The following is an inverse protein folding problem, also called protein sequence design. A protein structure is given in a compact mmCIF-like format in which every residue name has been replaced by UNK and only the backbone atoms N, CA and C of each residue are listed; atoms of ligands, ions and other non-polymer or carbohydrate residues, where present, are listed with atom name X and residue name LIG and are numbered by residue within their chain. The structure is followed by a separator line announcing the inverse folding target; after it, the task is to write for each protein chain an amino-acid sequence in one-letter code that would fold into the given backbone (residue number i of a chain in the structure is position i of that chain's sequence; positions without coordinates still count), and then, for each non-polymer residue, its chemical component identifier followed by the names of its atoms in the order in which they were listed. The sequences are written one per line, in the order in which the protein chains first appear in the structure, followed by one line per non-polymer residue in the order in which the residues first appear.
data_IF_045423207434
#
_entry.id   IF_045423207434
#
_cell.length_a   1.000
_cell.length_b   1.000
_cell.length_c   1.000
_cell.angle_alpha   90.00
_cell.angle_beta   90.00
_cell.angle_gamma   90.00
#
_symmetry.space_group_name_H-M   'P 1'
#
loop_
_entity.id
_entity.type
_entity.pdbx_description
1 polymer ?
#
# COMPACT_ATOMS: atom_id res chain seq x y z
N UNK A 1 -1.22 34.41 -6.32
CA UNK A 1 -0.39 32.83 -5.76
C UNK A 1 0.05 32.93 -4.33
N UNK A 2 -1.09 31.77 -3.76
CA UNK A 2 -1.17 31.34 -2.16
C UNK A 2 -0.07 30.15 -2.31
N UNK A 3 1.25 30.38 -2.00
CA UNK A 3 2.02 29.14 -1.23
C UNK A 3 1.12 28.27 -0.56
N UNK A 4 1.42 27.11 -0.99
CA UNK A 4 0.82 25.86 -0.20
C UNK A 4 2.06 25.46 1.16
N UNK A 5 1.52 25.49 1.90
CA UNK A 5 2.61 25.16 3.07
C UNK A 5 3.73 23.96 2.51
N UNK A 6 4.42 24.06 2.44
CA UNK A 6 5.63 22.73 2.36
C UNK A 6 5.43 22.54 4.11
N UNK A 7 4.82 20.63 3.74
CA UNK A 7 4.74 20.03 5.17
C UNK A 7 6.52 19.63 4.56
N UNK A 8 7.83 20.22 4.87
CA UNK A 8 9.10 19.55 5.10
C UNK A 8 8.76 18.13 6.15
N UNK A 9 9.29 17.13 4.97
CA UNK A 9 9.74 16.13 6.06
C UNK A 9 10.44 16.34 7.50
N UNK A 10 9.58 15.65 8.55
CA UNK A 10 10.03 16.52 9.87
C UNK A 10 11.39 15.38 9.64
N UNK A 11 12.91 16.74 10.96
CA UNK A 11 13.77 16.33 10.94
C UNK A 11 14.10 15.21 11.97
N UNK A 12 15.11 14.92 12.25
CA UNK A 12 15.38 13.25 13.24
C UNK A 12 14.52 13.71 14.64
N UNK A 13 14.93 15.06 15.22
CA UNK A 13 14.56 15.25 16.30
C UNK A 13 12.61 15.24 16.54
N UNK A 14 12.13 15.60 15.47
CA UNK A 14 10.42 15.70 15.05
C UNK A 14 10.03 14.51 15.19
N UNK A 15 10.62 13.54 14.75
CA UNK A 15 10.12 11.87 14.35
C UNK A 15 10.57 10.96 15.37
N UNK A 16 11.22 11.56 16.15
CA UNK A 16 11.95 11.08 17.58
C UNK A 16 10.88 11.86 18.88
N UNK A 17 10.03 12.93 18.28
CA UNK A 17 8.95 13.24 19.49
C UNK A 17 8.00 12.65 19.16
N UNK A 18 7.58 12.21 17.80
CA UNK A 18 6.67 11.83 18.00
C UNK A 18 6.28 10.19 18.20
N UNK A 19 7.37 9.38 17.45
CA UNK A 19 7.45 8.13 18.34
C UNK A 19 7.69 8.12 20.18
N UNK A 20 8.32 9.28 20.81
CA UNK A 20 8.27 8.92 21.81
C UNK A 20 6.31 9.36 22.10
N UNK A 21 5.88 10.56 21.84
CA UNK A 21 4.25 10.66 21.91
C UNK A 21 3.70 9.22 21.80
N UNK A 22 3.80 8.86 20.57
CA UNK A 22 3.11 7.49 20.45
C UNK A 22 3.28 6.11 21.56
N UNK A 23 4.48 5.86 21.98
CA UNK A 23 4.74 4.99 23.14
C UNK A 23 3.91 5.60 23.89
N UNK A 24 3.65 7.17 24.58
CA UNK A 24 3.19 7.63 25.79
C UNK A 24 1.61 7.61 25.59
N UNK A 25 0.90 7.51 24.26
CA UNK A 25 -0.29 7.34 24.27
C UNK A 25 -0.86 5.74 24.16
N UNK A 26 -0.47 4.87 23.74
CA UNK A 26 -0.36 3.42 23.77
C UNK A 26 -0.41 2.93 25.49
N UNK A 27 0.36 3.72 26.51
CA UNK A 27 0.78 3.31 27.90
C UNK A 27 -0.88 4.25 28.92
N UNK A 28 -0.85 5.56 28.27
CA UNK A 28 -2.26 6.22 28.44
C UNK A 28 -3.48 6.02 28.43
N UNK A 29 -3.39 5.92 26.76
CA UNK A 29 -4.66 4.89 26.46
C UNK A 29 -5.09 3.28 26.93
N UNK A 30 -4.05 2.78 28.09
CA UNK A 30 -4.14 1.51 28.35
C UNK A 30 -4.29 0.53 27.72
N UNK A 31 -4.08 0.50 26.60
CA UNK A 31 -3.67 0.01 25.11
C UNK A 31 -3.73 -1.77 25.24
N UNK A 32 -2.52 -2.48 25.95
CA UNK A 32 -2.62 -3.13 26.29
C UNK A 32 -3.85 -3.95 26.73
N UNK A 33 -4.39 -3.31 27.66
CA UNK A 33 -5.57 -4.07 28.52
C UNK A 33 -7.13 -3.52 27.86
N UNK A 34 -7.13 -2.24 26.92
CA UNK A 34 -8.37 -2.18 26.37
C UNK A 34 -8.78 -2.90 24.92
N UNK A 35 -7.01 -2.98 24.38
CA UNK A 35 -6.91 -3.24 22.78
C UNK A 35 -7.33 -1.69 22.12
N UNK A 36 -6.51 -2.36 20.38
CA UNK A 36 -6.30 -0.74 19.83
C UNK A 36 -7.75 -0.69 19.35
N UNK A 37 -8.09 0.57 19.34
CA UNK A 37 -9.40 0.70 18.72
C UNK A 37 -9.93 1.51 17.72
N UNK A 38 -8.59 1.87 17.35
CA UNK A 38 -8.87 2.97 15.88
C UNK A 38 -7.72 2.49 14.84
N UNK A 39 -8.19 2.56 13.54
CA UNK A 39 -6.92 2.20 12.45
C UNK A 39 -6.03 3.05 12.48
N UNK A 40 -4.93 1.92 12.53
CA UNK A 40 -3.13 3.08 12.36
C UNK A 40 -2.82 3.05 10.81
N UNK A 41 -2.55 4.60 10.13
CA UNK A 41 -2.00 5.07 9.25
C UNK A 41 -0.71 3.68 9.08
N UNK A 42 -0.39 3.74 7.74
CA UNK A 42 0.99 3.13 7.11
C UNK A 42 1.15 3.87 6.24
N UNK A 43 0.82 3.89 5.36
CA UNK A 43 1.16 4.97 4.48
C UNK A 43 0.32 6.14 3.65
N UNK A 44 0.83 7.43 3.42
CA UNK A 44 -1.00 7.74 2.36
C UNK A 44 -0.29 8.51 1.30
N UNK A 45 -0.91 8.42 0.13
CA UNK A 45 -0.25 9.40 -1.14
C UNK A 45 -0.77 10.06 -1.11
N UNK A 46 -0.76 11.41 0.09
CA UNK A 46 -1.34 12.28 -0.04
C UNK A 46 -0.41 13.72 -0.75
N UNK A 47 0.64 13.49 -1.23
CA UNK A 47 1.63 14.33 -1.44
C UNK A 47 2.58 14.02 -2.61
N UNK A 48 3.24 14.67 -3.19
CA UNK A 48 4.50 14.06 -4.41
C UNK A 48 5.41 13.82 -3.57
N UNK A 49 6.10 14.22 -2.41
CA UNK A 49 7.53 13.89 -1.92
C UNK A 49 7.13 12.73 -1.58
N UNK A 50 5.65 12.20 -1.19
CA UNK A 50 5.53 10.85 -0.55
C UNK A 50 5.26 9.71 -1.34
N UNK A 51 5.25 9.94 -2.61
CA UNK A 51 5.06 9.05 -3.54
C UNK A 51 6.21 9.10 -4.71
N UNK A 52 7.32 10.42 -4.54
CA UNK A 52 8.60 10.34 -5.25
C UNK A 52 9.50 9.82 -4.23
N UNK A 53 9.16 9.09 -2.64
CA UNK A 53 9.82 8.02 -1.70
C UNK A 53 10.05 7.31 -1.92
N UNK A 54 9.11 6.90 -2.85
CA UNK A 54 8.83 5.36 -3.44
C UNK A 54 10.08 4.87 -4.06
N UNK A 55 10.05 3.47 -4.16
CA UNK A 55 11.19 2.67 -4.45
C UNK A 55 10.20 2.48 -5.64
N UNK A 56 10.39 2.59 -7.13
CA UNK A 56 9.88 1.51 -7.84
C UNK A 56 10.68 0.37 -8.87
N UNK A 57 10.70 -0.42 -9.31
CA UNK A 57 11.02 -1.68 -10.21
C UNK A 57 10.41 -2.50 -11.40
N UNK A 58 11.35 -2.32 -12.04
CA UNK A 58 10.73 -3.35 -12.88
C UNK A 58 12.11 -4.82 -13.59
N UNK A 59 11.58 -5.52 -14.19
CA UNK A 59 12.16 -6.36 -14.63
C UNK A 59 13.80 -5.78 -15.39
N UNK A 60 13.49 -4.28 -15.68
CA UNK A 60 14.86 -3.50 -16.81
C UNK A 60 16.19 -4.88 -15.40
N UNK A 61 16.00 -4.48 -14.53
CA UNK A 61 17.05 -4.71 -13.48
C UNK A 61 18.02 -6.33 -13.79
N UNK A 62 16.79 -6.80 -14.23
CA UNK A 62 17.11 -8.19 -14.93
C UNK A 62 17.88 -8.45 -16.15
N UNK A 63 17.07 -7.29 -17.12
CA UNK A 63 17.41 -6.99 -18.46
C UNK A 63 15.93 -7.03 -19.30
N UNK A 64 14.89 -7.19 -18.88
CA UNK A 64 13.85 -7.52 -19.40
C UNK A 64 13.09 -5.81 -19.55
N UNK A 65 12.00 -5.65 -20.58
CA UNK A 65 11.79 -4.65 -20.94
C UNK A 65 10.74 -4.36 -20.59
N UNK A 66 10.07 -4.36 -19.44
CA UNK A 66 8.88 -4.12 -18.81
C UNK A 66 9.03 -2.37 -18.48
N UNK A 67 8.29 -1.44 -18.28
CA UNK A 67 7.75 0.08 -17.82
C UNK A 67 7.57 0.33 -16.91
N UNK A 68 7.45 1.07 -16.05
CA UNK A 68 6.50 1.49 -14.88
C UNK A 68 6.84 2.53 -13.96
N UNK A 69 6.07 3.35 -13.91
CA UNK A 69 6.13 4.52 -13.47
C UNK A 69 5.12 5.24 -11.88
N UNK A 70 5.14 5.76 -10.85
CA UNK A 70 4.71 6.01 -9.64
C UNK A 70 4.28 7.55 -9.60
N UNK A 71 3.13 7.85 -10.17
CA UNK A 71 3.19 9.61 -10.50
C UNK A 71 2.19 9.90 -9.20
N UNK A 72 2.22 11.01 -8.56
CA UNK A 72 1.28 11.40 -7.92
C UNK A 72 0.43 12.03 -8.53
N UNK A 73 -1.30 12.11 -8.55
CA UNK A 73 -2.19 12.62 -8.72
C UNK A 73 -2.37 13.79 -7.77
N UNK A 74 -3.29 15.03 -8.35
CA UNK A 74 -3.82 15.47 -7.22
C UNK A 74 -5.12 15.56 -8.11
N UNK A 75 -6.23 15.35 -7.69
CA UNK A 75 -7.84 15.49 -8.61
C UNK A 75 -8.19 17.57 -8.90
N UNK A 76 -8.85 17.55 -9.94
CA UNK A 76 -9.32 19.07 -10.23
C UNK A 76 -10.19 19.53 -9.48
N UNK A 77 -11.26 18.53 -9.48
CA UNK A 77 -12.31 19.27 -8.84
C UNK A 77 -12.56 17.53 -7.87
N UNK A 78 -12.15 17.32 -6.42
CA UNK A 78 -12.41 16.82 -5.58
C UNK A 78 -14.18 17.34 -4.66
N UNK A 79 -14.78 16.28 -4.92
CA UNK A 79 -14.55 14.61 -4.88
C UNK A 79 -14.94 13.70 -5.86
N UNK A 80 -15.03 14.92 -6.85
CA UNK A 80 -16.18 14.06 -8.26
C UNK A 80 -15.09 13.07 -8.63
N UNK A 81 -14.08 13.98 -9.04
CA UNK A 81 -12.44 12.93 -9.53
C UNK A 81 -11.16 11.96 -8.36
N UNK A 82 -12.11 11.85 -7.43
CA UNK A 82 -11.81 11.15 -6.34
C UNK A 82 -10.60 11.24 -5.56
N UNK A 83 -10.09 10.92 -4.92
CA UNK A 83 -8.98 12.06 -3.77
C UNK A 83 -7.44 11.63 -4.63
N UNK A 84 -6.46 12.70 -3.31
CA UNK A 84 -5.21 12.50 -3.70
C UNK A 84 -4.93 11.13 -3.93
N UNK A 85 -3.96 10.53 -5.28
CA UNK A 85 -3.66 9.61 -4.76
C UNK A 85 -2.21 9.14 -5.43
N UNK A 86 -1.21 7.89 -5.16
CA UNK A 86 -0.20 7.53 -6.26
C UNK A 86 -1.14 6.82 -7.56
N UNK A 87 -0.25 6.82 -8.64
CA UNK A 87 -0.70 6.37 -9.97
C UNK A 87 0.24 5.18 -10.36
N UNK A 88 0.11 4.01 -10.26
CA UNK A 88 1.02 3.04 -10.51
C UNK A 88 0.29 2.46 -11.65
N UNK A 89 1.09 3.15 -12.84
CA UNK A 89 1.16 2.61 -14.48
C UNK A 89 2.34 2.26 -14.69
N UNK A 90 1.94 1.72 -15.92
CA UNK A 90 3.19 1.35 -17.26
C UNK A 90 2.91 -0.04 -18.02
N UNK A 91 3.54 -0.86 -18.94
CA UNK A 91 3.57 -1.48 -19.45
C UNK A 91 4.38 -3.52 -19.25
N UNK A 92 3.77 -3.99 -19.15
CA UNK A 92 4.89 -5.35 -19.09
C UNK A 92 5.29 -6.07 -20.54
N UNK A 93 6.27 -6.62 -20.49
CA UNK A 93 7.00 -6.75 -21.49
C UNK A 93 7.20 -8.32 -21.23
N UNK A 94 6.82 -9.88 -21.86
CA UNK A 94 7.49 -11.00 -21.25
C UNK A 94 8.84 -11.27 -22.17
N UNK A 95 9.20 -10.17 -22.72
CA UNK A 95 10.71 -10.76 -23.93
C UNK A 95 11.98 -10.90 -22.51
N UNK A 96 12.39 -12.03 -23.36
CA UNK A 96 13.46 -12.23 -22.59
C UNK A 96 14.94 -11.58 -22.93
N UNK A 97 15.51 -10.83 -22.11
CA UNK A 97 16.84 -10.41 -22.51
C UNK A 97 18.03 -11.54 -23.28
N UNK A 98 18.12 -10.77 -24.84
CA UNK A 98 18.88 -11.87 -25.28
C UNK A 98 20.39 -11.69 -25.25
N UNK A 99 20.73 -11.15 -24.54
CA UNK A 99 22.05 -11.14 -24.09
C UNK A 99 22.30 -11.84 -22.73
N UNK A 100 21.16 -12.07 -22.09
CA UNK A 100 21.21 -12.47 -20.47
C UNK A 100 20.59 -14.30 -20.77
N UNK A 101 20.50 -15.34 -21.52
CA UNK A 101 20.28 -16.19 -21.74
C UNK A 101 19.83 -17.25 -20.24
N UNK A 102 20.21 -17.55 -19.03
CA UNK A 102 19.93 -17.68 -17.78
C UNK A 102 18.91 -17.24 -17.10
N UNK A 103 18.26 -16.08 -17.91
CA UNK A 103 17.12 -15.24 -17.60
C UNK A 103 16.08 -16.35 -18.34
N UNK A 104 15.30 -17.02 -16.90
CA UNK A 104 14.00 -18.16 -17.77
C UNK A 104 13.30 -17.32 -17.60
N UNK A 105 12.88 -15.93 -16.95
CA UNK A 105 10.95 -15.59 -16.23
C UNK A 105 11.50 -13.78 -16.32
N UNK A 106 10.70 -13.44 -17.26
CA UNK A 106 10.59 -12.10 -17.59
C UNK A 106 9.45 -11.49 -16.81
N UNK A 107 8.93 -10.01 -16.93
CA UNK A 107 7.40 -9.57 -17.05
C UNK A 107 7.27 -9.22 -15.50
N UNK A 108 7.67 -8.32 -14.85
CA UNK A 108 7.33 -7.64 -13.75
C UNK A 108 7.41 -6.57 -13.84
N UNK A 109 6.62 -5.59 -13.06
CA UNK A 109 7.00 -4.31 -12.33
C UNK A 109 6.28 -4.54 -10.76
N UNK A 110 7.02 -3.33 -9.74
CA UNK A 110 6.71 -3.33 -8.77
C UNK A 110 6.78 -2.28 -7.92
N UNK A 111 6.44 -1.21 -7.51
CA UNK A 111 6.87 -0.16 -6.02
C UNK A 111 6.92 -0.84 -4.70
N UNK A 112 7.46 0.13 -3.79
CA UNK A 112 7.41 -0.23 -2.32
C UNK A 112 7.64 1.07 -1.63
N UNK A 113 7.32 1.43 -0.39
CA UNK A 113 7.09 2.38 0.32
C UNK A 113 8.99 2.19 1.22
N UNK A 114 9.58 3.46 1.03
CA UNK A 114 10.91 3.74 1.69
C UNK A 114 10.76 3.12 2.93
N UNK A 115 11.55 2.74 3.69
CA UNK A 115 11.98 1.90 5.18
C UNK A 115 11.85 3.05 5.79
N UNK A 116 11.36 3.13 6.56
CA UNK A 116 11.01 3.96 7.91
C UNK A 116 12.56 4.87 8.14
N UNK A 117 12.14 6.05 8.39
CA UNK A 117 13.50 6.62 8.66
C UNK A 117 14.18 6.30 10.08
N UNK A 118 15.05 6.38 11.07
CA UNK A 118 15.63 6.31 12.02
C UNK A 118 15.00 7.30 12.79
N UNK A 119 14.47 6.34 14.33
CA UNK A 119 14.95 7.62 15.54
C UNK A 119 15.59 7.69 16.27
N UNK A 120 16.21 8.36 17.71
CA UNK A 120 16.83 7.99 18.52
C UNK A 120 16.57 6.79 19.69
N UNK A 121 15.46 5.67 18.80
CA UNK A 121 15.27 4.54 19.79
C UNK A 121 15.51 3.64 18.61
N UNK A 122 16.58 3.32 17.11
CA UNK A 122 16.74 2.61 16.39
C UNK A 122 16.12 2.83 15.07
N UNK A 123 16.45 1.78 14.29
CA UNK A 123 15.66 1.33 13.24
C UNK A 123 14.22 1.61 13.62
N UNK A 124 13.43 2.30 12.81
CA UNK A 124 11.67 2.60 12.45
C UNK A 124 11.48 1.63 11.85
N UNK A 125 9.81 0.89 12.46
CA UNK A 125 9.21 -0.84 11.73
C UNK A 125 7.90 -0.44 12.24
N UNK A 126 6.81 -0.60 11.31
CA UNK A 126 5.63 -0.65 11.71
C UNK A 126 5.54 -1.98 12.49
N UNK A 127 4.36 -1.35 13.99
CA UNK A 127 4.13 -2.20 14.61
C UNK A 127 2.59 -3.02 14.11
N UNK A 128 2.33 -3.55 13.42
CA UNK A 128 0.74 -4.25 13.35
C UNK A 128 0.16 -5.13 14.20
N UNK A 129 1.26 -5.77 15.69
CA UNK A 129 0.80 -6.94 15.78
C UNK A 129 -1.05 -6.63 16.27
N UNK A 130 -1.06 -5.57 16.50
CA UNK A 130 -2.55 -5.33 17.62
C UNK A 130 -3.45 -5.53 16.56
N UNK A 131 -3.13 -5.31 15.30
CA UNK A 131 -4.57 -5.28 14.24
C UNK A 131 -4.28 -6.87 13.23
N UNK A 132 -5.42 -6.84 12.91
CA UNK A 132 -6.01 -8.31 12.37
C UNK A 132 -6.17 -7.91 11.08
N UNK A 133 -6.02 -6.90 10.41
CA UNK A 133 -6.53 -6.53 9.21
C UNK A 133 -5.40 -5.30 8.00
N UNK A 134 -4.66 -5.49 7.08
CA UNK A 134 -4.55 -4.42 6.17
C UNK A 134 -5.26 -3.69 5.45
N UNK A 135 -5.39 -2.75 5.32
CA UNK A 135 -6.31 -2.08 4.55
C UNK A 135 -6.05 -1.29 3.79
N UNK A 136 -6.49 -1.36 2.32
CA UNK A 136 -5.67 -0.12 0.72
C UNK A 136 -6.70 -0.07 0.59
N UNK A 137 -6.87 1.60 0.23
CA UNK A 137 -7.69 1.90 -0.83
C UNK A 137 -7.53 2.49 -2.34
N UNK A 138 -7.79 1.44 -3.21
CA UNK A 138 -7.23 1.71 -4.84
C UNK A 138 -8.54 1.82 -5.24
N UNK A 139 -7.80 1.76 -6.87
CA UNK A 139 -8.60 1.91 -7.62
C UNK A 139 -7.93 1.14 -8.89
N UNK A 140 -8.07 -0.88 -9.14
CA UNK A 140 -7.71 -1.68 -10.45
C UNK A 140 -8.36 -1.34 -11.59
N UNK A 141 -7.62 -1.47 -12.69
CA UNK A 141 -7.84 -1.82 -13.91
C UNK A 141 -8.19 -3.16 -14.44
N UNK A 142 -8.41 -3.94 -13.17
CA UNK A 142 -8.83 -5.78 -13.25
C UNK A 142 -7.34 -6.61 -13.47
N UNK A 143 -6.22 -5.68 -13.56
CA UNK A 143 -4.94 -7.21 -13.38
C UNK A 143 -4.52 -7.53 -12.19
N UNK A 144 -3.78 -8.72 -11.93
CA UNK A 144 -3.42 -9.47 -10.63
C UNK A 144 -2.53 -9.08 -10.52
N UNK A 145 -2.99 -7.68 -9.36
CA UNK A 145 -1.60 -7.85 -8.35
C UNK A 145 -1.22 -8.10 -7.31
N UNK A 146 -0.16 -7.97 -6.63
CA UNK A 146 0.40 -8.93 -5.21
C UNK A 146 0.48 -7.63 -4.65
N UNK A 147 0.35 -7.58 -3.40
CA UNK A 147 0.86 -6.86 -1.82
C UNK A 147 2.00 -7.48 -1.07
N UNK A 148 3.09 -6.81 -1.04
CA UNK A 148 3.89 -7.53 -1.24
C UNK A 148 4.47 -6.63 0.57
N UNK A 149 4.85 -7.23 1.67
CA UNK A 149 5.56 -6.90 2.59
C UNK A 149 6.93 -7.45 3.03
N UNK A 150 7.85 -6.53 3.72
CA UNK A 150 9.10 -6.68 3.88
C UNK A 150 9.16 -6.15 5.37
N UNK A 151 9.32 -7.46 5.70
CA UNK A 151 10.25 -7.37 7.34
C UNK A 151 11.21 -7.62 7.99
N UNK A 152 11.70 -7.32 9.27
CA UNK A 152 13.17 -8.04 9.76
C UNK A 152 13.02 -8.83 9.71
N UNK A 153 13.55 -10.03 8.58
CA UNK A 153 13.51 -11.31 8.57
C UNK A 153 15.59 -11.85 8.30
N UNK A 154 15.90 -12.72 8.64
CA UNK A 154 17.28 -13.65 8.45
C UNK A 154 17.82 -12.84 7.16
N UNK A 155 16.76 -13.55 6.30
CA UNK A 155 16.89 -13.50 4.84
C UNK A 155 16.54 -11.94 4.23
N UNK A 156 17.47 -11.71 3.84
CA UNK A 156 16.42 -9.51 4.12
C UNK A 156 15.71 -9.64 2.16
N UNK A 157 15.95 -10.65 1.35
CA UNK A 157 15.47 -10.91 0.33
C UNK A 157 13.78 -11.37 0.42
N UNK A 158 13.65 -12.37 1.37
CA UNK A 158 12.35 -12.69 2.15
C UNK A 158 11.00 -11.48 1.88
N UNK A 159 9.95 -12.15 0.94
CA UNK A 159 8.77 -11.68 1.04
C UNK A 159 7.41 -11.87 1.32
N UNK A 160 6.71 -11.07 1.88
CA UNK A 160 5.60 -11.76 2.59
C UNK A 160 4.46 -11.31 1.37
N UNK A 161 3.66 -12.18 0.84
CA UNK A 161 2.93 -11.82 -1.13
C UNK A 161 1.40 -12.48 -0.08
N UNK A 162 0.30 -11.18 -1.22
CA UNK A 162 -0.71 -11.88 -0.82
C UNK A 162 -1.25 -10.97 -2.29
N UNK A 163 -2.27 -11.78 -3.31
CA UNK A 163 -3.06 -11.46 -3.90
C UNK A 163 -3.87 -10.54 -3.66
N UNK A 164 -3.71 -9.26 -4.62
CA UNK A 164 -4.56 -7.82 -3.97
C UNK A 164 -5.84 -8.39 -5.14
N UNK A 165 -6.43 -8.67 -4.48
CA UNK A 165 -8.30 -9.23 -5.14
C UNK A 165 -9.02 -7.64 -5.39
N UNK A 166 -9.70 -7.06 -5.76
CA UNK A 166 -10.27 -6.18 -6.62
C UNK A 166 -11.33 -6.67 -6.76
N UNK A 167 -12.45 -6.40 -6.30
CA UNK A 167 -13.92 -6.41 -6.62
C UNK A 167 -15.28 -5.68 -7.62
N UNK A 168 -14.18 -4.42 -7.61
CA UNK A 168 -14.81 -3.45 -8.71
C UNK A 168 -13.50 -2.83 -9.33
N UNK A 169 -13.20 -3.12 -10.56
CA UNK A 169 -11.96 -2.79 -11.49
C UNK A 169 -12.81 -1.24 -11.95
N UNK A 170 -12.38 -0.15 -12.36
CA UNK A 170 -12.58 0.82 -12.36
C UNK A 170 -13.26 1.76 -11.41
N UNK A 171 -13.34 1.26 -10.42
CA UNK A 171 -14.17 1.98 -8.93
C UNK A 171 -13.10 1.96 -8.05
N UNK A 172 -13.63 2.76 -7.01
CA UNK A 172 -12.71 3.15 -5.68
C UNK A 172 -13.54 2.52 -4.83
N UNK A 173 -12.69 1.40 -4.25
CA UNK A 173 -12.79 0.51 -3.11
C UNK A 173 -11.80 0.32 -1.90
N UNK A 174 -12.01 -0.29 -1.15
CA UNK A 174 -11.39 -0.27 0.34
C UNK A 174 -11.28 -2.03 0.15
N UNK A 175 -10.31 -2.64 0.09
CA UNK A 175 -9.46 -4.13 -0.05
C UNK A 175 -9.05 -4.24 1.39
N UNK A 176 -9.84 -5.46 2.11
CA UNK A 176 -9.23 -5.50 3.30
C UNK A 176 -8.42 -7.11 3.38
N UNK A 177 -6.89 -7.70 3.59
CA UNK A 177 -6.50 -8.85 3.82
C UNK A 177 -5.97 -8.72 5.48
N UNK A 178 -6.49 -10.37 5.41
CA UNK A 178 -5.74 -10.70 6.96
C UNK A 178 -4.40 -10.87 6.67
N UNK A 179 -3.55 -10.28 7.85
CA UNK A 179 -2.07 -10.47 8.08
C UNK A 179 -1.57 -11.73 8.13
N UNK A 180 -2.57 -13.17 8.33
CA UNK A 180 -1.93 -13.75 8.13
C UNK A 180 -2.50 -14.69 7.03
N UNK A 181 -3.10 -13.88 5.70
CA UNK A 181 -2.85 -14.73 4.82
C UNK A 181 -2.17 -14.74 3.65
N UNK A 182 -0.63 -13.76 4.26
CA UNK A 182 -0.11 -13.68 3.35
C UNK A 182 1.51 -14.71 3.52
N UNK A 183 1.32 -14.98 2.61
CA UNK A 183 2.74 -16.42 2.23
C UNK A 183 3.75 -16.04 2.23
N UNK A 184 4.98 -16.61 2.98
CA UNK A 184 6.28 -16.54 2.29
C UNK A 184 6.84 -16.67 0.97
N UNK A 185 7.66 -15.63 0.20
CA UNK A 185 8.06 -16.11 -0.57
C UNK A 185 9.66 -15.55 -0.79
N UNK A 186 10.48 -16.14 -1.44
CA UNK A 186 11.97 -15.41 -2.03
C UNK A 186 11.94 -15.61 -3.37
N UNK A 187 12.59 -14.62 -3.72
CA UNK A 187 12.77 -14.76 -5.41
C UNK A 187 10.83 -15.28 -6.31
N UNK A 188 10.18 -15.15 -5.54
CA UNK A 188 8.87 -15.72 -6.46
C UNK A 188 8.62 -16.89 -6.20
N UNK A 189 9.43 -17.95 -5.32
CA UNK A 189 9.05 -18.85 -4.97
C UNK A 189 8.30 -19.45 -3.59
N UNK A 190 8.09 -20.33 -3.09
CA UNK A 190 7.36 -20.26 -1.68
C UNK A 190 8.42 -21.22 -1.17
N UNK A 191 8.62 -20.72 0.21
CA UNK A 191 9.98 -21.03 1.05
C UNK A 191 9.25 -21.72 2.16
N UNK A 192 9.75 -23.16 2.61
CA UNK A 192 9.40 -23.82 3.69
C UNK A 192 10.62 -23.72 4.38
N UNK A 193 10.39 -24.02 6.11
CA UNK A 193 9.38 -23.31 6.77
C UNK A 193 8.46 -22.44 6.75
N UNK A 194 7.16 -22.37 6.44
CA UNK A 194 6.70 -21.00 6.31
C UNK A 194 6.36 -20.26 7.67
N UNK A 195 7.30 -19.92 8.14
CA UNK A 195 7.45 -18.34 9.05
C UNK A 195 5.66 -17.39 9.09
N UNK A 196 5.56 -17.29 10.03
CA UNK A 196 4.14 -16.33 9.73
C UNK A 196 5.15 -15.12 9.77
N UNK A 197 4.39 -13.83 9.56
CA UNK A 197 5.08 -12.38 8.97
C UNK A 197 5.38 -12.28 10.53
N UNK A 198 5.93 -11.39 10.83
CA UNK A 198 6.86 -10.60 11.71
C UNK A 198 6.02 -9.10 12.03
N UNK A 199 4.77 -9.16 12.60
CA UNK A 199 4.23 -8.09 12.25
C UNK A 199 4.67 -7.22 13.29
N UNK A 200 5.56 -7.39 14.24
CA UNK A 200 6.33 -6.17 14.96
C UNK A 200 7.29 -5.38 14.14
N UNK A 201 7.63 -6.00 13.27
CA UNK A 201 8.72 -5.09 12.66
C UNK A 201 8.62 -5.28 10.84
N UNK A 202 7.51 -4.53 11.08
CA UNK A 202 6.91 -4.50 9.40
C UNK A 202 7.99 -3.25 8.81
N UNK A 203 8.92 -3.52 7.72
CA UNK A 203 9.49 -2.61 6.91
C UNK A 203 8.86 -1.59 5.96
N UNK A 204 8.53 -2.37 5.12
CA UNK A 204 8.19 -1.86 3.85
C UNK A 204 6.68 -2.32 3.49
N UNK A 205 5.81 -2.21 2.31
CA UNK A 205 4.76 -2.54 2.00
C UNK A 205 4.90 -2.21 0.26
N UNK A 206 4.63 -2.87 -0.55
CA UNK A 206 4.66 -2.84 -1.68
C UNK A 206 3.93 -3.16 -2.77
N UNK A 207 3.50 -2.85 -4.19
CA UNK A 207 2.56 -3.54 -4.81
C UNK A 207 3.32 -3.68 -6.30
N UNK A 208 2.97 -5.28 -6.57
CA UNK A 208 3.64 -5.24 -7.59
C UNK A 208 2.92 -6.20 -8.40
N UNK A 209 2.59 -6.44 -9.96
CA UNK A 209 2.13 -7.85 -11.06
C UNK A 209 3.38 -8.53 -11.43
N UNK A 210 3.20 -9.66 -10.98
CA UNK A 210 3.95 -10.88 -12.12
C UNK A 210 2.91 -11.79 -12.86
N UNK A 211 2.23 -11.27 -13.57
CA UNK A 211 0.47 -11.97 -13.84
C UNK A 211 1.45 -12.40 -15.30
N UNK A 212 2.96 -12.21 -15.85
CA UNK A 212 3.19 -12.43 -17.04
C UNK A 212 2.30 -12.17 -18.46
N UNK A 213 1.32 -11.12 -17.85
CA UNK A 213 0.45 -10.93 -19.16
C UNK A 213 1.11 -9.48 -19.77
N UNK A 214 1.43 -9.44 -21.04
CA UNK A 214 1.90 -8.80 -21.85
C UNK A 214 0.70 -7.58 -22.00
N UNK A 215 1.26 -6.21 -21.92
CA UNK A 215 0.23 -5.69 -22.11
C UNK A 215 0.56 -3.90 -21.22
N UNK A 216 -0.56 -3.52 -20.51
CA UNK A 216 -0.22 -2.15 -19.85
C UNK A 216 -1.58 -2.31 -18.95
N UNK A 217 -1.14 -1.40 -18.05
CA UNK A 217 -1.78 -1.85 -16.56
C UNK A 217 -1.97 -0.56 -15.57
N UNK A 218 -2.76 -0.41 -15.08
CA UNK A 218 -2.75 0.99 -13.94
C UNK A 218 -3.51 0.67 -12.98
N UNK A 219 -2.92 1.73 -11.55
CA UNK A 219 -3.50 0.91 -10.59
C UNK A 219 -3.44 2.43 -9.90
N UNK A 220 -4.47 2.52 -9.27
CA UNK A 220 -4.37 3.69 -8.24
C UNK A 220 -4.48 3.54 -7.02
N UNK A 221 -3.66 3.50 -6.23
CA UNK A 221 -3.83 3.82 -4.62
C UNK A 221 -3.47 5.09 -3.61
N UNK A 222 -5.04 5.73 -2.56
CA UNK A 222 -4.92 6.16 -2.04
C UNK A 222 -4.22 6.32 -0.70
N UNK A 223 -4.70 4.74 0.14
CA UNK A 223 -3.78 4.74 1.25
C UNK A 223 -3.36 3.69 1.44
N UNK A 224 -2.77 2.74 2.46
CA UNK A 224 -2.79 1.85 3.70
C UNK A 224 -2.95 2.34 4.77
N UNK A 225 -3.40 1.76 5.54
CA UNK A 225 -2.93 1.26 6.93
C UNK A 225 -4.14 0.19 8.05
N UNK A 226 -3.09 -0.19 8.74
CA UNK A 226 -4.19 -1.29 9.12
C UNK A 226 -5.05 -1.23 10.16
N UNK A 227 -5.99 -2.03 10.43
CA UNK A 227 -7.70 -2.44 11.19
C UNK A 227 -7.80 -3.42 11.89
N UNK A 228 -8.80 -3.13 12.82
CA UNK A 228 -9.62 -4.46 13.31
C UNK A 228 -10.75 -4.28 12.94
N UNK A 229 -11.38 -3.48 12.49
CA UNK A 229 -12.82 -3.18 12.12
C UNK A 229 -13.43 -3.72 10.21
N UNK A 230 -13.93 -4.69 10.08
CA UNK A 230 -13.90 -5.05 8.94
C UNK A 230 -15.05 -3.81 8.08
N UNK A 231 -15.76 -3.04 8.82
CA UNK A 231 -16.31 -1.94 8.27
C UNK A 231 -16.15 -0.63 7.74
N UNK A 232 -14.05 -0.66 8.15
CA UNK A 232 -13.70 0.63 7.47
C UNK A 232 -13.29 0.25 5.52
N UNK A 233 -13.97 -0.76 5.62
CA UNK A 233 -13.73 -1.52 3.82
C UNK A 233 -15.14 -0.98 3.32
N UNK A 234 -16.27 -1.06 4.12
CA UNK A 234 -17.61 -0.65 3.45
C UNK A 234 -17.87 0.98 4.36
N UNK A 235 -17.66 1.51 4.95
CA UNK A 235 -17.88 3.00 5.36
C UNK A 235 -17.13 3.98 4.06
N UNK A 236 -16.50 3.52 3.40
CA UNK A 236 -15.83 4.12 2.31
C UNK A 236 -16.43 3.69 1.26
N UNK A 237 -17.26 3.05 1.49
CA UNK A 237 -17.88 2.66 0.06
C UNK A 237 -19.80 3.73 0.33
N UNK A 238 -19.43 3.59 1.66
CA UNK A 238 -21.08 4.53 2.00
C UNK A 238 -21.00 6.31 1.39
N UNK A 239 -19.73 7.10 1.30
CA UNK A 239 -19.57 8.32 1.24
C UNK A 239 -20.35 8.56 -0.51
N UNK A 240 -20.45 7.71 -1.32
CA UNK A 240 -21.39 7.22 -2.04
C UNK A 240 -22.47 8.10 -1.74
N UNK A 241 -23.48 8.68 -1.70
CA UNK A 241 -24.42 9.94 -1.37
C UNK A 241 -25.81 8.70 -2.06
N UNK A 242 -26.45 7.92 -2.04
CA UNK A 242 -27.72 7.20 -2.75
C UNK A 242 -28.63 8.01 -2.07
N UNK A 243 -28.71 9.35 -2.50
CA UNK A 243 -29.75 10.41 -2.54
C UNK A 243 -31.32 8.88 -2.91
N UNK A 244 -31.88 8.77 -1.65
CA UNK A 244 -33.61 8.20 -2.62
C UNK A 244 -33.99 8.98 -3.10
N UNK A 245 -34.42 8.76 -4.61
CA UNK A 245 -35.19 10.06 -4.94
C UNK A 245 -36.58 9.07 -5.38
N UNK A 246 -37.71 9.95 -5.24
CA UNK A 246 -39.00 8.81 -5.47
C UNK A 246 -39.30 9.35 -6.82
N UNK A 247 -40.53 8.14 -7.73
CA UNK A 247 -40.81 8.01 -9.02
C UNK A 247 -40.82 9.72 -9.65
N UNK A 248 -40.95 10.67 -9.26
CA UNK A 248 -40.69 12.12 -9.75
C UNK A 248 -39.68 13.15 -9.14
N UNK A 249 -38.43 12.36 -8.87
CA UNK A 249 -37.32 12.84 -9.13
C UNK A 249 -36.85 14.05 -7.80
N UNK A 250 -37.24 13.80 -6.68
CA UNK A 250 -37.54 14.56 -5.92
C UNK A 250 -36.53 13.68 -4.40
N UNK A 251 -36.27 14.38 -3.74
CA UNK A 251 -35.23 13.88 -2.71
C UNK A 251 -36.18 13.42 -1.45
N UNK A 252 -36.29 12.08 -1.12
CA UNK A 252 -36.45 11.64 0.26
C UNK A 252 -35.58 12.32 1.37
N UNK A 253 -35.98 13.06 2.34
CA UNK A 253 -35.32 13.09 3.77
C UNK A 253 -36.94 12.19 4.80
N UNK A 254 -35.62 11.64 5.25
CA UNK A 254 -36.34 11.19 6.72
C UNK A 254 -36.64 12.56 7.85
#
# INVERSE_FOLDING_TARGET
MRASPHRLAKGFIGRSVDELKRRSSIAWNLEAIKGVQGPRPLYAFDSPEVVRDCIVMSDEIIGGSSACNLDFVKPQSPPQDGPCHARFHGFISTELPLDRPKVERSGFAAFRTPNQSPTVFGRSVWDIDPYIYLALRIKSDGRAYFINIQTESVEPTDLHQHRLFAKRPGQWETVMVKWNDFVRTNHGFVVEPQTELLRQKVRTIGIGLTDRVKGPFDLCIQSIWASNNITDGAAAAKTDSTVLRNRKGQTVQW
#
